data_IF_952835391730
#
_entry.id   IF_952835391730
#
_cell.length_a   1.000
_cell.length_b   1.000
_cell.length_c   1.000
_cell.angle_alpha   90.00
_cell.angle_beta   90.00
_cell.angle_gamma   90.00
#
_symmetry.space_group_name_H-M   'P 1'
#
loop_
_entity.id
_entity.type
_entity.pdbx_description
1 polymer ?
#
# COMPACT_ATOMS: atom_id res chain seq x y z
N UNK A 1 18.87 -18.66 20.93
CA UNK A 1 18.55 -19.17 20.01
C UNK A 1 17.57 -19.89 20.10
N UNK A 2 16.02 -19.16 20.24
CA UNK A 2 14.71 -20.18 20.10
C UNK A 2 14.06 -19.98 18.83
N UNK A 3 14.38 -21.61 18.13
CA UNK A 3 13.63 -22.08 17.12
C UNK A 3 11.92 -22.40 17.48
N UNK A 4 10.65 -21.56 17.18
CA UNK A 4 9.62 -21.89 17.41
C UNK A 4 8.89 -22.31 16.46
N UNK A 5 8.69 -23.64 16.66
CA UNK A 5 7.61 -24.50 15.60
C UNK A 5 6.47 -24.27 15.19
N UNK A 6 5.72 -24.17 16.53
CA UNK A 6 4.09 -24.10 16.39
C UNK A 6 3.94 -23.29 18.26
N UNK A 7 2.96 -22.24 17.50
CA UNK A 7 2.41 -21.79 19.32
C UNK A 7 1.54 -20.88 18.63
N UNK A 8 0.16 -21.18 19.62
CA UNK A 8 -1.26 -20.70 19.83
C UNK A 8 -1.03 -20.04 20.57
N UNK A 9 -1.49 -18.23 20.86
CA UNK A 9 -1.62 -17.89 22.05
C UNK A 9 -2.73 -17.27 21.92
N UNK A 10 -3.69 -17.20 23.05
CA UNK A 10 -5.07 -16.06 23.50
C UNK A 10 -4.76 -15.46 24.80
N UNK A 11 -4.84 -14.17 24.14
CA UNK A 11 -4.17 -13.43 25.55
C UNK A 11 -5.43 -11.87 25.02
N UNK A 12 -6.18 -12.23 26.31
CA UNK A 12 -7.17 -10.59 26.46
C UNK A 12 -6.63 -9.75 26.65
N UNK A 13 -5.99 -9.67 27.84
CA UNK A 13 -5.70 -7.78 28.04
C UNK A 13 -3.88 -8.08 28.31
N UNK A 14 -2.97 -7.21 27.69
CA UNK A 14 -1.61 -7.37 27.94
C UNK A 14 -0.69 -6.00 27.18
N UNK A 15 0.08 -5.42 28.52
CA UNK A 15 0.43 -4.37 28.28
C UNK A 15 1.09 -4.70 27.20
N UNK A 16 3.10 -5.38 26.79
CA UNK A 16 3.64 -5.48 25.46
C UNK A 16 2.94 -6.90 25.58
N UNK A 17 3.76 -7.50 24.19
CA UNK A 17 4.25 -8.20 23.41
C UNK A 17 5.76 -8.26 22.60
N UNK A 18 6.78 -8.54 23.38
CA UNK A 18 7.95 -8.43 22.49
C UNK A 18 8.29 -10.13 21.79
N UNK A 19 9.08 -10.23 21.41
CA UNK A 19 9.08 -11.68 20.41
C UNK A 19 10.70 -11.40 19.66
N UNK A 20 11.89 -11.88 19.93
CA UNK A 20 13.38 -12.44 19.14
C UNK A 20 13.16 -13.58 18.77
N UNK A 21 13.59 -13.87 17.40
CA UNK A 21 13.80 -15.20 17.14
C UNK A 21 14.22 -15.56 15.60
N UNK A 22 15.24 -16.49 15.76
CA UNK A 22 15.74 -16.92 14.87
C UNK A 22 14.53 -17.15 13.44
N UNK A 23 13.70 -18.00 13.90
CA UNK A 23 12.93 -18.52 13.05
C UNK A 23 11.58 -18.99 13.76
N UNK A 24 10.22 -18.44 13.09
CA UNK A 24 9.35 -18.80 13.49
C UNK A 24 8.66 -19.55 12.34
N UNK A 25 7.75 -20.64 12.40
CA UNK A 25 7.07 -21.52 11.14
C UNK A 25 5.51 -21.29 10.88
N UNK A 26 5.40 -21.51 12.16
CA UNK A 26 3.86 -21.60 12.28
C UNK A 26 2.81 -20.86 13.52
N UNK A 27 2.96 -19.56 13.68
CA UNK A 27 2.31 -18.86 14.66
C UNK A 27 0.78 -18.29 14.50
N UNK A 28 0.23 -18.28 15.32
CA UNK A 28 -1.54 -17.84 15.55
C UNK A 28 -1.36 -17.47 16.36
N UNK A 29 -1.84 -16.11 16.91
CA UNK A 29 -2.02 -15.13 17.62
C UNK A 29 -3.76 -14.70 17.48
N UNK A 30 -4.26 -14.57 19.23
CA UNK A 30 -5.51 -13.71 18.91
C UNK A 30 -5.41 -12.68 20.54
N UNK A 31 -5.58 -11.33 20.30
CA UNK A 31 -5.13 -10.17 21.13
C UNK A 31 -6.15 -9.52 21.03
N UNK A 32 -6.87 -9.27 22.07
CA UNK A 32 -7.81 -8.30 22.13
C UNK A 32 -7.95 -7.21 22.71
N UNK A 33 -6.53 -6.98 23.61
CA UNK A 33 -6.25 -5.51 23.60
C UNK A 33 -5.03 -5.48 24.19
N UNK A 34 -3.40 -4.89 23.75
CA UNK A 34 -2.32 -4.93 24.01
C UNK A 34 -2.07 -3.16 23.86
N UNK A 35 -0.89 -3.10 24.43
CA UNK A 35 -0.63 -1.32 23.92
C UNK A 35 0.69 -1.45 22.95
N UNK A 36 1.80 -2.83 23.22
CA UNK A 36 2.62 -2.46 21.93
C UNK A 36 2.67 -3.72 21.67
N UNK A 37 3.16 -4.86 20.44
CA UNK A 37 3.52 -5.75 19.83
C UNK A 37 4.83 -5.34 19.01
N UNK A 38 5.82 -6.00 19.69
CA UNK A 38 7.14 -5.75 18.92
C UNK A 38 7.67 -7.04 18.59
N UNK A 39 8.21 -7.49 17.49
CA UNK A 39 9.00 -8.52 16.96
C UNK A 39 10.01 -8.23 16.03
N UNK A 40 11.28 -9.16 16.58
CA UNK A 40 12.53 -9.19 15.89
C UNK A 40 12.46 -10.80 15.17
N UNK A 41 12.86 -10.90 13.61
CA UNK A 41 12.70 -12.39 13.66
C UNK A 41 14.01 -12.15 12.51
N UNK A 42 14.58 -13.15 11.96
CA UNK A 42 15.13 -13.53 10.73
C UNK A 42 14.23 -13.94 10.07
N UNK A 43 13.52 -14.85 10.07
CA UNK A 43 12.90 -15.79 9.21
C UNK A 43 11.11 -15.80 9.89
N UNK A 44 10.27 -15.81 9.33
CA UNK A 44 8.98 -16.08 9.37
C UNK A 44 7.84 -16.43 8.48
N UNK A 45 7.75 -17.95 8.67
CA UNK A 45 7.01 -18.27 7.92
C UNK A 45 5.84 -18.47 8.31
N UNK A 46 4.19 -18.44 7.47
CA UNK A 46 2.95 -18.09 7.65
C UNK A 46 2.36 -17.48 9.35
N UNK A 47 2.88 -16.75 9.41
CA UNK A 47 2.52 -16.08 10.86
C UNK A 47 1.00 -15.54 10.62
N UNK A 48 -0.17 -16.05 11.65
CA UNK A 48 -1.60 -15.32 11.43
C UNK A 48 -1.95 -14.50 12.99
N UNK A 49 -2.33 -13.22 12.63
CA UNK A 49 -2.75 -12.76 13.92
C UNK A 49 -3.76 -12.11 13.90
N UNK A 50 -4.60 -12.00 14.85
CA UNK A 50 -5.77 -11.36 14.73
C UNK A 50 -6.07 -10.27 16.12
N UNK A 51 -5.83 -9.00 16.03
CA UNK A 51 -5.80 -7.99 16.94
C UNK A 51 -6.88 -7.50 17.20
N UNK A 52 -7.53 -6.71 18.16
CA UNK A 52 -8.71 -6.18 18.33
C UNK A 52 -8.28 -4.42 18.29
N UNK A 53 -7.65 -4.35 19.52
CA UNK A 53 -7.15 -3.39 19.83
C UNK A 53 -5.72 -3.48 19.79
N UNK A 54 -4.93 -1.92 19.67
CA UNK A 54 -3.71 -2.15 19.89
C UNK A 54 -3.56 -0.81 19.48
N UNK A 55 -2.15 -0.13 20.26
CA UNK A 55 -1.50 0.75 20.33
C UNK A 55 -0.53 1.32 19.15
N UNK A 56 0.59 0.67 18.96
CA UNK A 56 1.63 0.16 18.39
C UNK A 56 2.07 -1.41 17.85
N UNK A 57 2.36 -1.52 16.31
CA UNK A 57 2.46 -2.92 16.49
C UNK A 57 4.15 -2.36 15.49
N UNK A 58 5.52 -2.97 15.89
CA UNK A 58 6.27 -3.15 14.85
C UNK A 58 7.21 -4.13 14.95
N UNK A 59 7.51 -4.18 13.74
CA UNK A 59 7.89 -5.85 12.95
C UNK A 59 9.43 -5.61 12.52
N UNK A 60 10.44 -6.02 12.62
CA UNK A 60 11.67 -5.98 11.72
C UNK A 60 11.87 -7.30 11.35
N UNK A 61 12.21 -7.48 10.24
CA UNK A 61 12.39 -8.82 9.60
C UNK A 61 12.80 -9.38 8.41
N UNK A 62 14.51 -9.89 8.30
CA UNK A 62 14.82 -10.66 6.93
C UNK A 62 13.90 -10.95 6.00
N UNK A 63 12.83 -12.21 6.18
CA UNK A 63 12.02 -12.60 5.46
C UNK A 63 10.61 -12.79 6.18
N UNK A 64 9.85 -12.41 5.49
CA UNK A 64 8.46 -12.95 5.88
C UNK A 64 8.02 -13.80 4.39
N UNK A 65 7.14 -14.92 4.63
CA UNK A 65 6.72 -15.61 4.16
C UNK A 65 4.74 -16.08 4.26
N UNK A 66 4.02 -15.52 3.47
CA UNK A 66 2.46 -15.96 4.08
C UNK A 66 1.94 -15.16 5.16
N UNK A 67 2.38 -14.05 5.56
CA UNK A 67 1.90 -13.79 6.61
C UNK A 67 0.31 -13.42 6.07
N UNK A 68 -0.76 -13.50 7.24
CA UNK A 68 -1.77 -12.95 7.24
C UNK A 68 -2.61 -12.39 8.95
N UNK A 69 -2.70 -10.90 8.39
CA UNK A 69 -3.14 -10.26 9.48
C UNK A 69 -4.50 -9.52 9.80
N UNK A 70 -4.93 -9.49 10.68
CA UNK A 70 -6.38 -8.72 10.94
C UNK A 70 -6.09 -7.53 12.04
N UNK A 71 -6.56 -6.24 11.73
CA UNK A 71 -6.43 -5.47 12.82
C UNK A 71 -7.82 -4.71 12.83
N UNK A 72 -8.14 -4.75 14.19
CA UNK A 72 -9.59 -3.39 14.39
C UNK A 72 -9.11 -2.28 14.17
N UNK A 73 -8.72 -2.22 15.39
CA UNK A 73 -8.03 -1.01 15.24
C UNK A 73 -6.93 -0.57 16.21
N UNK A 74 -6.37 0.36 15.22
CA UNK A 74 -5.14 0.62 15.67
C UNK A 74 -4.15 1.83 15.85
N UNK A 75 -3.13 2.09 16.41
CA UNK A 75 -2.87 3.79 15.73
C UNK A 75 -1.82 3.49 15.35
N UNK A 76 -0.66 2.89 15.33
CA UNK A 76 0.41 3.41 14.23
C UNK A 76 0.72 1.48 13.73
N UNK A 77 0.98 1.53 12.59
CA UNK A 77 1.99 -0.18 12.71
C UNK A 77 2.96 0.08 11.58
N UNK A 78 4.11 -0.36 11.79
CA UNK A 78 5.60 0.03 11.45
C UNK A 78 5.59 -1.29 11.25
N UNK A 79 6.36 -1.18 10.05
CA UNK A 79 7.24 -2.84 8.98
C UNK A 79 7.89 -2.48 8.08
N UNK A 80 9.55 -2.91 8.87
CA UNK A 80 10.43 -2.74 8.03
C UNK A 80 10.99 -4.71 7.63
N UNK A 81 11.23 -4.68 6.77
CA UNK A 81 11.58 -6.17 5.75
C UNK A 81 12.12 -6.18 4.80
N UNK A 82 13.30 -7.28 4.65
CA UNK A 82 14.04 -6.99 3.47
C UNK A 82 13.15 -7.79 2.24
N UNK A 83 12.42 -8.82 3.01
CA UNK A 83 11.58 -9.48 1.82
C UNK A 83 10.14 -10.02 1.99
N UNK A 84 9.43 -9.79 1.45
CA UNK A 84 7.77 -10.67 1.99
C UNK A 84 7.38 -10.95 0.78
N UNK A 85 7.20 -11.96 0.87
CA UNK A 85 6.47 -13.09 0.00
C UNK A 85 4.57 -13.41 0.53
N UNK A 86 3.78 -12.42 -0.67
CA UNK A 86 2.09 -13.19 -0.05
C UNK A 86 1.96 -12.25 1.50
N UNK A 87 2.17 -11.33 2.01
CA UNK A 87 1.53 -10.76 2.72
C UNK A 87 -0.18 -10.07 2.52
N UNK A 88 -0.87 -10.57 3.48
CA UNK A 88 -2.67 -10.53 3.51
C UNK A 88 -2.65 -9.26 4.87
N UNK A 89 -2.73 -8.40 4.51
CA UNK A 89 -3.64 -7.87 5.64
C UNK A 89 -4.88 -7.08 5.36
N UNK A 90 -5.94 -7.34 6.86
CA UNK A 90 -7.30 -6.14 6.57
C UNK A 90 -7.05 -5.41 8.04
N UNK A 91 -7.03 -4.17 7.97
CA UNK A 91 -7.37 -2.89 8.69
C UNK A 91 -8.56 -2.37 8.59
N UNK A 92 -9.17 -2.48 10.18
CA UNK A 92 -10.41 -1.68 9.82
C UNK A 92 -10.38 -0.05 10.31
N UNK A 93 -9.66 0.37 10.98
CA UNK A 93 -9.24 1.83 11.60
C UNK A 93 -8.06 1.57 11.81
N UNK A 94 -7.26 2.56 11.10
CA UNK A 94 -6.09 2.71 11.88
C UNK A 94 -5.56 4.14 11.31
N UNK A 95 -4.54 5.09 12.28
CA UNK A 95 -3.90 6.57 12.26
C UNK A 95 -2.70 6.37 11.00
N UNK A 96 -1.73 5.50 11.37
CA UNK A 96 -0.48 5.30 10.31
C UNK A 96 -0.16 3.47 10.08
N UNK A 97 0.14 3.61 9.00
CA UNK A 97 0.84 2.47 8.28
C UNK A 97 2.29 3.14 7.73
N UNK A 98 3.22 2.61 7.90
CA UNK A 98 4.51 2.85 7.51
C UNK A 98 4.89 1.48 7.28
N UNK A 99 5.82 1.35 5.94
CA UNK A 99 6.03 0.01 5.20
C UNK A 99 7.46 0.32 4.68
N UNK A 100 8.92 -0.39 5.16
CA UNK A 100 9.95 0.27 4.16
C UNK A 100 9.97 -1.62 3.91
N UNK A 101 10.33 -1.51 2.48
CA UNK A 101 10.56 -3.35 2.25
C UNK A 101 11.61 -3.08 1.22
N UNK A 102 12.97 -4.02 0.66
CA UNK A 102 13.71 -3.97 -0.31
C UNK A 102 12.16 -5.25 -1.00
N UNK A 103 12.01 -5.81 -1.13
CA UNK A 103 11.25 -6.90 -2.40
C UNK A 103 9.74 -7.09 -1.34
N UNK A 104 8.75 -7.01 -2.08
CA UNK A 104 7.49 -7.29 -1.98
C UNK A 104 7.02 -7.89 -2.76
N UNK A 105 6.72 -9.22 -2.74
CA UNK A 105 5.76 -10.59 -3.79
C UNK A 105 4.38 -10.22 -3.42
N UNK A 106 3.76 -10.01 -4.35
CA UNK A 106 2.04 -10.21 -4.18
C UNK A 106 1.12 -9.44 -2.97
N UNK A 107 1.47 -8.43 -3.05
CA UNK A 107 0.83 -8.31 -1.72
C UNK A 107 -1.03 -7.50 -1.67
N UNK A 108 -1.43 -8.42 -0.88
CA UNK A 108 -2.96 -7.67 -0.68
C UNK A 108 -2.94 -7.34 0.46
N UNK A 109 -3.72 -5.86 0.26
CA UNK A 109 -3.95 -5.48 1.65
C UNK A 109 -5.53 -4.92 1.50
N UNK A 110 -6.42 -4.79 2.41
CA UNK A 110 -7.98 -4.24 2.91
C UNK A 110 -7.61 -2.84 3.75
N UNK A 111 -7.61 -1.71 3.60
CA UNK A 111 -8.24 -0.94 4.56
C UNK A 111 -9.15 0.08 5.04
N UNK A 112 -10.06 0.46 5.38
CA UNK A 112 -11.62 0.72 5.61
C UNK A 112 -11.34 2.24 5.71
N UNK A 113 -10.62 2.44 7.43
CA UNK A 113 -10.03 4.08 7.25
C UNK A 113 -8.76 4.40 7.45
N UNK A 114 -7.77 5.21 7.22
CA UNK A 114 -6.90 5.76 7.72
C UNK A 114 -6.58 7.28 7.62
N UNK A 115 -5.41 7.64 8.40
CA UNK A 115 -5.52 8.76 8.29
C UNK A 115 -4.57 8.88 7.08
N UNK A 116 -2.75 8.30 7.92
CA UNK A 116 -1.86 8.38 6.62
C UNK A 116 -1.29 6.58 6.41
N UNK A 117 -1.32 6.55 4.84
CA UNK A 117 -0.76 5.11 4.33
C UNK A 117 0.82 5.90 4.25
N UNK A 118 2.01 5.20 4.61
CA UNK A 118 3.28 5.52 3.77
C UNK A 118 3.81 4.14 3.32
N UNK A 119 4.69 4.05 2.13
CA UNK A 119 5.20 2.85 1.59
C UNK A 119 6.57 2.82 0.89
N UNK A 120 7.87 2.93 1.27
CA UNK A 120 8.77 2.53 0.57
C UNK A 120 9.16 0.87 -0.24
N UNK A 121 9.52 1.35 -0.93
CA UNK A 121 9.84 -0.07 -1.47
C UNK A 121 10.97 -0.56 -2.59
N UNK A 122 12.07 -1.51 -2.79
CA UNK A 122 12.75 -0.99 -4.11
C UNK A 122 11.93 -1.62 -5.09
N UNK A 123 11.47 -2.81 -5.08
CA UNK A 123 10.80 -3.60 -6.27
C UNK A 123 9.46 -4.18 -5.55
N UNK A 124 8.38 -3.81 -6.06
CA UNK A 124 6.66 -4.85 -6.03
C UNK A 124 6.40 -5.86 -7.09
N UNK A 125 6.11 -6.98 -7.21
CA UNK A 125 5.32 -7.74 -7.94
C UNK A 125 3.83 -8.01 -7.35
N UNK A 126 3.19 -7.35 -8.23
CA UNK A 126 2.09 -7.82 -7.95
C UNK A 126 0.84 -7.09 -6.81
N UNK A 127 0.23 -5.99 -6.86
CA UNK A 127 0.25 -5.64 -5.78
C UNK A 127 -1.50 -5.39 -5.98
N UNK A 128 -1.97 -5.56 -4.94
CA UNK A 128 -3.65 -5.46 -5.16
C UNK A 128 -3.74 -4.33 -3.45
N UNK A 129 -4.72 -3.53 -3.94
CA UNK A 129 -4.65 -2.39 -2.61
C UNK A 129 -6.37 -2.24 -2.77
N UNK A 130 -6.96 -2.33 -1.89
CA UNK A 130 -8.30 -1.85 -1.38
C UNK A 130 -8.36 -0.88 -0.34
N UNK A 131 -8.23 0.54 -0.44
CA UNK A 131 -9.14 1.72 0.73
C UNK A 131 -10.15 2.26 0.10
N UNK A 132 -10.71 2.35 1.31
CA UNK A 132 -12.49 3.10 1.65
C UNK A 132 -12.01 4.51 1.85
N UNK A 133 -11.92 4.95 2.81
CA UNK A 133 -11.70 6.36 3.39
C UNK A 133 -10.06 6.25 3.84
N UNK A 134 -9.45 7.40 3.51
CA UNK A 134 -8.05 7.98 3.77
C UNK A 134 -7.65 9.43 3.52
N UNK A 135 -7.13 9.97 4.38
CA UNK A 135 -6.20 11.26 4.00
C UNK A 135 -5.30 11.27 3.34
N UNK A 136 -4.32 10.78 3.70
CA UNK A 136 -3.22 10.44 2.68
C UNK A 136 -2.73 9.34 2.27
N UNK A 137 -2.48 8.82 1.28
CA UNK A 137 -1.46 7.88 0.64
C UNK A 137 -0.13 8.25 0.26
N UNK A 138 0.79 7.84 0.25
CA UNK A 138 2.29 8.25 -0.44
C UNK A 138 2.30 6.88 -0.53
N UNK A 139 3.34 6.81 -2.16
CA UNK A 139 3.96 5.72 -1.98
C UNK A 139 5.56 5.97 -2.93
N UNK A 140 6.45 5.78 -2.64
CA UNK A 140 7.89 5.44 -3.28
C UNK A 140 8.47 4.01 -3.65
N UNK A 141 8.97 3.89 -4.83
CA UNK A 141 9.01 2.89 -4.98
C UNK A 141 9.99 2.40 -6.52
N UNK A 142 11.51 2.05 -6.47
CA UNK A 142 12.31 2.22 -7.71
C UNK A 142 11.19 1.32 -8.92
N UNK A 143 11.04 -0.02 -8.77
CA UNK A 143 10.10 -1.02 -9.59
C UNK A 143 9.00 -0.93 -9.51
N UNK A 144 7.56 -1.49 -9.83
CA UNK A 144 6.76 -1.72 -9.58
C UNK A 144 5.77 -2.87 -11.21
N UNK A 145 6.05 -3.47 -10.88
CA UNK A 145 5.61 -4.87 -11.99
C UNK A 145 4.69 -5.02 -12.56
N UNK A 146 3.59 -4.78 -11.61
CA UNK A 146 2.19 -4.92 -12.02
C UNK A 146 0.84 -4.60 -10.50
N UNK A 147 0.78 -3.31 -10.85
CA UNK A 147 -0.40 -2.96 -9.57
C UNK A 147 -1.72 -2.58 -10.11
N UNK A 148 -2.99 -3.31 -9.05
CA UNK A 148 -4.19 -2.79 -9.01
C UNK A 148 -4.46 -2.06 -7.52
N UNK A 149 -4.98 -1.39 -7.88
CA UNK A 149 -6.03 -0.11 -6.90
C UNK A 149 -7.04 0.09 -7.03
N UNK A 150 -7.73 0.00 -5.70
CA UNK A 150 -9.05 0.56 -5.67
C UNK A 150 -9.36 1.45 -4.39
N UNK A 151 -9.37 2.54 -4.77
CA UNK A 151 -9.78 4.01 -3.87
C UNK A 151 -10.95 4.56 -3.88
N UNK A 152 -11.24 4.90 -2.63
CA UNK A 152 -12.98 5.50 -2.61
C UNK A 152 -13.05 6.96 -2.49
N UNK A 153 -12.22 7.32 -1.26
CA UNK A 153 -12.48 8.97 -0.69
C UNK A 153 -11.66 9.17 -0.35
N UNK A 154 -11.02 9.81 -0.69
CA UNK A 154 -9.38 10.77 -0.55
C UNK A 154 -9.09 11.85 -0.68
N UNK A 155 -8.27 12.36 0.15
CA UNK A 155 -7.79 13.82 0.64
C UNK A 155 -6.66 13.76 -0.64
N UNK A 156 -5.53 13.07 -0.64
CA UNK A 156 -4.39 13.16 -1.62
C UNK A 156 -3.72 11.68 -1.78
N UNK A 157 -3.67 11.42 -2.94
CA UNK A 157 -2.61 10.63 -3.45
C UNK A 157 -1.66 11.12 -3.79
N UNK A 158 0.02 10.37 -3.33
CA UNK A 158 1.13 10.78 -4.06
C UNK A 158 1.73 9.69 -4.51
N UNK A 159 2.09 9.56 -5.68
CA UNK A 159 2.93 8.46 -5.96
C UNK A 159 4.91 8.70 -6.66
N UNK A 160 5.42 8.17 -6.24
CA UNK A 160 6.88 8.52 -6.96
C UNK A 160 7.54 7.01 -7.45
N UNK A 161 7.50 6.83 -8.08
CA UNK A 161 8.38 5.55 -9.20
C UNK A 161 9.46 6.04 -10.03
N UNK A 162 10.72 5.07 -10.07
CA UNK A 162 11.41 5.04 -11.19
C UNK A 162 10.57 4.43 -12.83
N UNK A 163 10.11 2.75 -12.76
CA UNK A 163 9.38 2.06 -13.09
C UNK A 163 8.19 1.35 -12.81
N UNK A 164 7.19 1.53 -13.83
CA UNK A 164 5.72 0.98 -13.02
C UNK A 164 5.63 0.58 -14.76
N UNK A 165 5.08 -0.72 -14.67
CA UNK A 165 4.52 -1.50 -15.58
C UNK A 165 2.89 -2.23 -15.45
N UNK A 166 2.13 -1.88 -16.27
CA UNK A 166 0.81 -2.42 -16.36
C UNK A 166 -0.42 -1.55 -14.87
N UNK A 167 0.43 -0.69 -14.43
CA UNK A 167 -0.99 -0.05 -12.97
C UNK A 167 -2.09 0.01 -13.86
N UNK A 168 -2.72 -0.30 -12.93
CA UNK A 168 -4.84 0.01 -12.71
C UNK A 168 -5.26 0.39 -11.96
N UNK A 169 -5.54 1.97 -11.90
CA UNK A 169 -6.28 2.46 -10.58
C UNK A 169 -7.85 2.62 -10.93
N UNK A 170 -8.73 2.59 -10.27
CA UNK A 170 -10.09 3.16 -9.69
C UNK A 170 -10.04 3.76 -8.64
N UNK A 171 -10.09 5.43 -9.11
CA UNK A 171 -10.34 6.19 -7.85
C UNK A 171 -11.81 6.91 -8.15
N UNK A 172 -12.04 7.07 -6.87
CA UNK A 172 -13.60 7.87 -6.51
C UNK A 172 -13.54 9.24 -5.59
N UNK A 173 -14.01 10.15 -5.54
CA UNK A 173 -14.45 11.15 -4.74
C UNK A 173 -12.64 11.64 -4.03
N UNK A 174 -11.89 12.19 -4.98
CA UNK A 174 -10.24 12.68 -4.49
C UNK A 174 -10.53 13.99 -4.44
N UNK A 175 -9.54 14.90 -3.46
CA UNK A 175 -9.41 16.25 -3.86
C UNK A 175 -7.87 16.09 -5.24
N UNK A 176 -6.95 15.41 -4.52
CA UNK A 176 -5.58 15.53 -5.69
C UNK A 176 -5.13 14.00 -5.71
N UNK A 177 -4.51 13.73 -6.92
CA UNK A 177 -4.03 12.80 -7.13
C UNK A 177 -2.55 13.24 -7.82
N UNK A 178 -1.49 13.10 -7.47
CA UNK A 178 -0.07 13.32 -7.96
C UNK A 178 0.30 12.05 -8.32
N UNK A 179 1.64 12.14 -9.92
CA UNK A 179 2.27 10.92 -9.61
C UNK A 179 3.32 11.49 -10.52
N UNK A 180 4.69 10.74 -10.18
CA UNK A 180 5.93 11.10 -11.02
C UNK A 180 6.05 9.72 -11.09
N UNK A 181 6.87 9.04 -12.46
CA UNK A 181 7.37 8.13 -13.02
C UNK A 181 8.39 8.45 -14.12
N UNK A 182 9.63 8.14 -14.02
CA UNK A 182 10.29 8.03 -14.80
C UNK A 182 10.00 7.25 -16.39
N UNK A 183 9.19 6.28 -16.11
CA UNK A 183 8.74 5.28 -17.61
C UNK A 183 7.49 4.58 -16.91
N UNK A 184 6.92 4.33 -17.48
CA UNK A 184 5.42 3.72 -17.43
C UNK A 184 4.98 2.99 -18.66
N UNK A 185 4.67 1.54 -18.43
CA UNK A 185 4.26 1.00 -19.27
C UNK A 185 2.79 0.49 -19.40
N UNK A 186 2.06 0.98 -20.43
CA UNK A 186 0.77 0.25 -20.24
C UNK A 186 -0.20 1.13 -18.99
N UNK A 187 -0.24 2.59 -18.44
CA UNK A 187 -1.00 2.76 -17.50
C UNK A 187 -2.38 2.42 -18.11
N UNK A 188 -3.25 2.30 -17.22
CA UNK A 188 -4.83 2.31 -17.44
C UNK A 188 -5.61 3.11 -15.90
N UNK A 189 -5.65 4.14 -16.01
CA UNK A 189 -6.76 5.20 -14.94
C UNK A 189 -8.17 4.84 -15.05
N UNK A 190 -9.24 4.81 -14.07
CA UNK A 190 -10.50 5.64 -14.10
C UNK A 190 -10.80 6.25 -12.86
N UNK A 191 -10.83 7.76 -13.46
CA UNK A 191 -11.12 8.60 -11.70
C UNK A 191 -12.71 9.04 -12.17
N UNK A 192 -13.00 9.18 -11.03
CA UNK A 192 -14.57 9.77 -10.90
C UNK A 192 -14.44 10.98 -10.19
N UNK A 193 -15.20 12.50 -10.19
CA UNK A 193 -15.41 13.11 -8.97
C UNK A 193 -13.98 13.45 -8.01
N UNK A 194 -13.34 14.53 -8.87
CA UNK A 194 -11.71 14.60 -8.87
C UNK A 194 -11.20 16.17 -8.71
N UNK A 195 -11.09 16.74 -7.68
CA UNK A 195 -10.52 17.75 -7.77
C UNK A 195 -9.37 18.31 -8.77
N UNK A 196 -7.95 17.80 -9.04
CA UNK A 196 -6.59 17.91 -9.19
C UNK A 196 -6.06 16.85 -9.70
N UNK A 197 -5.47 15.98 -10.53
CA UNK A 197 -4.78 15.56 -11.22
C UNK A 197 -3.57 15.67 -12.00
N UNK A 198 -2.39 15.27 -11.47
CA UNK A 198 -1.24 15.78 -12.32
C UNK A 198 -0.19 14.62 -11.75
N UNK A 199 0.34 14.60 -13.35
CA UNK A 199 1.25 13.26 -13.47
C UNK A 199 2.00 14.36 -14.42
N UNK A 200 3.37 14.02 -13.76
CA UNK A 200 4.61 13.67 -14.71
C UNK A 200 5.46 12.48 -14.83
N UNK A 201 5.78 12.03 -16.15
CA UNK A 201 7.05 11.30 -16.80
C UNK A 201 7.55 11.70 -17.40
N UNK A 202 8.92 10.78 -17.34
CA UNK A 202 9.90 11.26 -19.12
C UNK A 202 9.33 10.37 -20.03
N UNK A 203 8.70 8.75 -19.81
CA UNK A 203 8.05 8.24 -20.84
C UNK A 203 7.28 7.83 -20.19
N UNK A 204 5.83 7.28 -21.31
CA UNK A 204 4.98 6.66 -21.56
C UNK A 204 4.80 6.07 -22.82
N UNK A 205 4.84 5.09 -22.55
CA UNK A 205 4.43 3.86 -23.86
C UNK A 205 2.89 3.89 -24.61
N UNK A 206 1.99 3.49 -23.43
CA UNK A 206 0.60 3.27 -23.90
C UNK A 206 -0.72 3.39 -23.14
N UNK A 207 -0.76 4.96 -22.72
CA UNK A 207 -1.91 5.10 -21.31
C UNK A 207 -3.23 5.24 -22.03
N UNK A 208 -4.01 4.78 -20.96
CA UNK A 208 -4.98 4.64 -21.11
C UNK A 208 -5.39 5.00 -20.10
N UNK A 209 -6.50 6.27 -20.17
CA UNK A 209 -7.54 6.73 -19.14
C UNK A 209 -9.23 6.93 -18.79
N UNK A 210 -10.19 6.99 -18.54
CA UNK A 210 -11.41 7.39 -18.32
C UNK A 210 -11.85 8.54 -17.29
N UNK A 211 -11.58 9.83 -17.37
CA UNK A 211 -11.88 10.66 -16.29
C UNK A 211 -13.49 11.16 -17.05
N UNK A 212 -14.19 11.01 -15.35
CA UNK A 212 -15.61 12.04 -15.13
C UNK A 212 -15.44 12.43 -14.07
N UNK A 213 -16.54 14.13 -14.13
CA UNK A 213 -16.28 15.19 -13.48
C UNK A 213 -14.67 15.25 -12.51
N UNK A 214 -13.94 15.93 -13.46
CA UNK A 214 -12.38 16.58 -12.86
C UNK A 214 -12.43 17.74 -13.50
N UNK A 215 -11.74 18.56 -12.05
CA UNK A 215 -11.85 19.83 -12.06
C UNK A 215 -10.72 20.27 -12.99
N UNK A 216 -8.98 20.14 -12.61
CA UNK A 216 -8.10 20.16 -13.43
C UNK A 216 -7.53 18.50 -13.68
N UNK A 217 -6.99 18.38 -15.06
CA UNK A 217 -5.78 17.43 -15.35
C UNK A 217 -4.84 18.19 -16.15
N UNK A 218 -3.50 18.06 -15.27
CA UNK A 218 -2.34 18.68 -15.66
C UNK A 218 -1.20 17.09 -16.31
N UNK A 219 -0.87 16.97 -17.14
CA UNK A 219 -0.14 16.42 -17.51
C UNK A 219 1.16 16.55 -18.55
N UNK A 220 2.40 16.20 -18.02
CA UNK A 220 3.63 16.41 -18.31
C UNK A 220 4.46 15.33 -18.65
N UNK A 221 4.57 15.08 -19.96
CA UNK A 221 5.41 13.79 -20.36
C UNK A 221 6.36 14.03 -21.54
N UNK A 222 7.81 13.77 -21.95
CA UNK A 222 8.75 14.24 -22.72
C UNK A 222 8.53 13.02 -23.98
N UNK A 223 7.76 12.05 -23.65
CA UNK A 223 7.15 11.37 -24.70
C UNK A 223 5.98 10.86 -24.45
N UNK A 224 5.05 10.50 -25.03
CA UNK A 224 4.10 9.20 -25.22
C UNK A 224 3.62 8.85 -26.59
N UNK A 225 4.05 7.47 -26.47
CA UNK A 225 4.15 6.19 -27.89
C UNK A 225 2.65 6.31 -28.32
N UNK A 226 1.56 6.11 -27.44
CA UNK A 226 -0.02 5.94 -27.72
C UNK A 226 -0.63 6.65 -26.62
N UNK A 227 -1.88 7.12 -26.51
CA UNK A 227 -2.60 7.87 -25.41
C UNK A 227 -3.90 7.06 -26.41
N UNK A 228 -4.85 7.17 -24.94
CA UNK A 228 -6.28 6.67 -25.15
C UNK A 228 -7.01 7.76 -24.01
N UNK A 229 -7.33 8.80 -24.20
CA UNK A 229 -8.18 9.34 -23.01
C UNK A 229 -9.71 10.06 -23.29
N UNK A 230 -10.19 9.46 -22.51
CA UNK A 230 -12.15 9.79 -22.81
C UNK A 230 -11.91 10.59 -21.45
N UNK A 231 -12.04 11.90 -21.14
CA UNK A 231 -12.65 12.76 -20.48
C UNK A 231 -14.85 13.43 -20.78
N UNK A 232 -14.97 13.18 -19.36
CA UNK A 232 -16.66 14.15 -19.47
C UNK A 232 -16.12 14.59 -18.38
N UNK A 233 -17.20 16.07 -18.73
CA UNK A 233 -17.01 17.16 -17.78
C UNK A 233 -16.02 17.51 -17.15
N UNK A 234 -15.40 18.67 -17.45
CA UNK A 234 -14.22 19.38 -16.78
C UNK A 234 -13.88 20.72 -17.10
N UNK A 235 -13.20 21.22 -16.62
CA UNK A 235 -13.16 22.99 -16.15
C UNK A 235 -11.73 23.26 -17.04
N UNK A 236 -10.28 22.60 -16.52
CA UNK A 236 -9.50 22.51 -17.43
C UNK A 236 -8.45 21.38 -17.48
N UNK A 237 -7.97 21.14 -18.56
CA UNK A 237 -6.56 20.40 -19.49
C UNK A 237 -5.39 21.21 -20.26
N UNK A 238 -4.16 20.59 -19.21
CA UNK A 238 -2.99 21.13 -20.06
C UNK A 238 -2.06 19.81 -19.72
N UNK A 239 -1.75 19.68 -21.37
CA UNK A 239 -0.69 18.57 -21.90
C UNK A 239 0.30 19.04 -22.73
N UNK A 240 1.40 18.62 -21.96
CA UNK A 240 2.95 18.84 -22.20
C UNK A 240 3.80 17.36 -22.55
N UNK A 241 4.05 17.53 -24.14
CA UNK A 241 4.40 16.01 -24.54
C UNK A 241 5.43 16.55 -25.29
#
# INVERSE_FOLDING_TARGET
MVKVHRLFSRVKNVISIEGHCQTVHRLSSRVKNVISIEGHCQTVHRPSSRVKNVISIERHCQTVQRLSSLVKNVISIEIHCQTVHRPSSRVKNVISIERHCQTVHRPSSRVKNVISIERHCQTVHRLSSRVKNVISIERHCQTVQRLSSLVKNVISIEIHCQTVHRPSSRVKNVISIERHCQTVHRPSSRVKNVISIERHCQTVHRLSSRDKNVISIERHCRTVHRLSSHVNLFTSIERRW
#
